data_IF_770666551906
#
_entry.id   IF_770666551906
#
_cell.length_a   1.000
_cell.length_b   1.000
_cell.length_c   1.000
_cell.angle_alpha   90.00
_cell.angle_beta   90.00
_cell.angle_gamma   90.00
#
_symmetry.space_group_name_H-M   'P 1'
#
loop_
_entity.id
_entity.type
_entity.pdbx_description
1 polymer ?
#
# COMPACT_ATOMS: atom_id res chain seq x y z
N UNK A 1 22.55 11.50 -25.47
CA UNK A 1 21.61 10.04 -25.18
C UNK A 1 20.73 10.30 -24.67
N UNK A 2 19.00 9.90 -24.94
CA UNK A 2 18.50 10.13 -24.00
C UNK A 2 18.19 9.26 -22.77
N UNK A 3 17.89 9.67 -22.09
CA UNK A 3 17.12 8.53 -20.45
C UNK A 3 15.84 8.99 -20.49
N UNK A 4 15.19 7.28 -20.34
CA UNK A 4 14.08 7.30 -20.61
C UNK A 4 14.12 7.12 -18.65
N UNK A 5 13.05 7.87 -18.35
CA UNK A 5 12.17 8.08 -16.59
C UNK A 5 11.68 6.91 -16.97
N UNK A 6 12.49 6.27 -15.76
CA UNK A 6 11.64 4.93 -15.14
C UNK A 6 10.63 5.21 -13.79
N UNK A 7 10.30 6.41 -13.81
CA UNK A 7 10.04 6.67 -12.37
C UNK A 7 8.12 6.45 -12.44
N UNK A 8 8.01 5.69 -11.10
CA UNK A 8 6.27 5.34 -11.63
C UNK A 8 5.51 6.46 -10.80
N UNK A 9 4.74 6.81 -11.54
CA UNK A 9 3.75 7.72 -11.18
C UNK A 9 2.43 7.16 -10.57
N UNK A 10 1.54 7.78 -9.29
CA UNK A 10 0.22 6.79 -9.27
C UNK A 10 -0.47 8.19 -9.74
N UNK A 11 -1.38 7.85 -10.70
CA UNK A 11 -2.62 8.58 -10.93
C UNK A 11 -3.79 8.04 -10.40
N UNK A 12 -4.72 9.08 -10.21
CA UNK A 12 -6.25 8.70 -9.38
C UNK A 12 -6.70 7.96 -10.22
N UNK A 13 -7.32 6.71 -10.47
CA UNK A 13 -7.94 6.12 -10.76
C UNK A 13 -9.71 6.59 -11.29
N UNK A 14 -10.10 6.83 -12.93
CA UNK A 14 -11.30 7.68 -13.20
C UNK A 14 -11.93 6.14 -14.01
N UNK A 15 -13.43 7.00 -14.06
CA UNK A 15 -14.02 5.37 -14.45
C UNK A 15 -13.75 4.79 -15.70
N UNK A 16 -12.80 5.55 -16.78
CA UNK A 16 -12.50 4.63 -17.67
C UNK A 16 -11.37 3.79 -17.57
N UNK A 17 -11.01 3.94 -16.59
CA UNK A 17 -9.59 3.11 -15.98
C UNK A 17 -9.97 1.60 -15.61
N UNK A 18 -11.61 1.53 -15.39
CA UNK A 18 -12.32 0.79 -14.63
C UNK A 18 -11.56 -0.76 -15.23
N UNK A 19 -11.80 -0.53 -16.47
CA UNK A 19 -12.09 -2.35 -17.69
C UNK A 19 -10.14 -2.10 -17.13
N UNK A 20 -9.52 -1.60 -17.34
CA UNK A 20 -8.10 -1.71 -16.88
C UNK A 20 -7.65 -2.39 -15.95
N UNK A 21 -7.98 -1.70 -14.79
CA UNK A 21 -7.70 -2.00 -13.23
C UNK A 21 -8.72 -3.68 -13.58
N UNK A 22 -9.62 -4.11 -13.63
CA UNK A 22 -10.50 -4.97 -12.99
C UNK A 22 -9.55 -6.27 -14.17
N UNK A 23 -9.35 -6.04 -15.10
CA UNK A 23 -8.13 -6.87 -16.33
C UNK A 23 -7.31 -7.32 -15.97
N UNK A 24 -6.47 -6.32 -14.64
CA UNK A 24 -5.31 -6.44 -14.62
C UNK A 24 -5.57 -7.41 -12.80
N UNK A 25 -6.72 -6.87 -12.04
CA UNK A 25 -6.91 -7.53 -10.69
C UNK A 25 -6.90 -9.07 -11.28
N UNK A 26 -7.95 -9.28 -12.04
CA UNK A 26 -8.46 -10.89 -12.67
C UNK A 26 -7.42 -12.04 -12.89
N UNK A 27 -6.32 -11.23 -13.59
CA UNK A 27 -5.35 -11.79 -14.13
C UNK A 27 -4.53 -12.42 -12.66
N UNK A 28 -4.02 -11.55 -11.62
CA UNK A 28 -3.88 -11.63 -9.97
C UNK A 28 -4.64 -12.37 -9.34
N UNK A 29 -5.55 -12.68 -9.14
CA UNK A 29 -6.71 -13.55 -8.65
C UNK A 29 -6.47 -12.57 -7.43
N UNK A 30 -6.91 -11.08 -7.69
CA UNK A 30 -7.05 -10.53 -6.42
C UNK A 30 -8.86 -9.99 -6.78
N UNK A 31 -9.47 -9.93 -5.81
CA UNK A 31 -10.59 -9.42 -5.85
C UNK A 31 -11.11 -8.45 -6.08
N UNK A 32 -12.56 -8.41 -6.96
CA UNK A 32 -13.16 -7.06 -7.80
C UNK A 32 -14.29 -6.86 -7.21
N UNK A 33 -15.20 -7.72 -6.64
CA UNK A 33 -16.33 -7.77 -6.22
C UNK A 33 -16.86 -6.20 -5.93
N UNK A 34 -15.90 -5.25 -4.81
CA UNK A 34 -16.05 -4.39 -4.34
C UNK A 34 -15.24 -3.47 -5.15
N UNK A 35 -15.27 -3.56 -6.78
CA UNK A 35 -14.61 -2.79 -6.98
C UNK A 35 -14.81 -1.04 -7.33
N UNK A 36 -16.75 -1.55 -7.89
CA UNK A 36 -17.01 0.44 -8.44
C UNK A 36 -16.91 1.13 -6.98
N UNK A 37 -17.39 0.37 -5.82
CA UNK A 37 -17.45 1.52 -4.69
C UNK A 37 -15.48 1.68 -4.25
N UNK A 38 -14.48 0.86 -4.65
CA UNK A 38 -13.10 0.87 -4.10
C UNK A 38 -12.62 1.68 -5.21
N UNK A 39 -13.31 1.94 -6.27
CA UNK A 39 -12.37 2.72 -7.62
C UNK A 39 -11.81 4.09 -7.06
N UNK A 40 -12.61 4.90 -6.13
CA UNK A 40 -12.05 6.03 -5.95
C UNK A 40 -10.67 5.61 -4.86
N UNK A 41 -10.67 4.87 -4.72
CA UNK A 41 -9.25 4.60 -3.51
C UNK A 41 -8.06 4.08 -4.00
N UNK A 42 -8.19 3.76 -5.67
CA UNK A 42 -6.98 2.90 -6.51
C UNK A 42 -6.42 4.31 -7.57
N UNK A 43 -5.57 3.61 -7.16
CA UNK A 43 -4.53 4.46 -8.48
C UNK A 43 -3.87 3.87 -9.50
N UNK A 44 -4.03 3.98 -10.57
CA UNK A 44 -2.99 3.99 -11.80
C UNK A 44 -2.17 3.83 -11.93
N UNK A 45 -0.60 2.83 -11.94
CA UNK A 45 0.42 3.13 -11.42
C UNK A 45 1.27 3.58 -13.09
N UNK A 46 1.88 4.50 -13.19
CA UNK A 46 1.94 4.28 -14.76
C UNK A 46 3.81 4.73 -14.67
N UNK A 47 4.55 4.99 -15.90
CA UNK A 47 5.47 5.28 -16.07
C UNK A 47 5.35 6.11 -17.35
N UNK A 48 6.49 6.98 -17.95
CA UNK A 48 6.43 8.24 -18.97
C UNK A 48 5.91 7.22 -19.99
N UNK A 49 6.20 6.34 -20.55
CA UNK A 49 5.76 5.36 -21.83
C UNK A 49 4.46 4.39 -21.45
N UNK A 50 4.03 3.65 -20.16
CA UNK A 50 2.90 2.89 -20.65
C UNK A 50 2.42 2.52 -19.12
N UNK A 51 1.26 1.88 -19.01
CA UNK A 51 1.20 1.97 -17.69
C UNK A 51 1.59 0.36 -16.79
N UNK A 52 1.60 0.54 -15.83
CA UNK A 52 2.43 -0.64 -15.34
C UNK A 52 1.74 -1.34 -14.55
N UNK A 53 0.47 -1.02 -13.53
CA UNK A 53 -0.08 -1.76 -12.60
C UNK A 53 -0.91 -0.46 -12.29
N UNK A 54 -1.36 -1.37 -10.84
CA UNK A 54 -2.83 -0.45 -9.79
C UNK A 54 -2.27 -0.72 -8.67
N UNK A 55 -3.25 -0.10 -7.85
CA UNK A 55 -2.47 -0.15 -6.16
C UNK A 55 -3.66 0.83 -5.26
N UNK A 56 -3.48 0.76 -4.25
CA UNK A 56 -4.40 1.64 -3.44
C UNK A 56 -4.17 1.01 -2.23
N UNK A 57 -4.78 2.08 -1.18
CA UNK A 57 -5.12 2.18 0.25
C UNK A 57 -6.27 3.12 0.52
N UNK A 58 -7.18 2.16 1.64
CA UNK A 58 -8.44 2.42 1.92
C UNK A 58 -7.84 3.21 3.52
N UNK A 59 -8.64 4.22 3.58
CA UNK A 59 -8.16 5.06 5.31
C UNK A 59 -9.28 5.15 6.39
N UNK A 60 -8.92 4.39 7.15
CA UNK A 60 -9.48 4.21 8.32
C UNK A 60 -9.15 4.39 9.68
N UNK A 61 -9.51 5.73 9.81
CA UNK A 61 -8.70 6.62 11.14
C UNK A 61 -7.48 6.28 10.69
N UNK A 62 -6.78 5.81 11.92
CA UNK A 62 -5.05 5.92 11.84
C UNK A 62 -4.55 4.30 11.34
N UNK A 63 -5.53 3.53 10.95
CA UNK A 63 -5.13 2.94 10.45
C UNK A 63 -5.36 2.68 8.54
N UNK A 64 -4.83 2.34 7.67
CA UNK A 64 -4.62 2.04 6.23
C UNK A 64 -4.84 0.58 6.02
N UNK A 65 -5.22 0.37 4.92
CA UNK A 65 -5.43 -1.09 4.10
C UNK A 65 -4.89 -1.16 3.03
N UNK A 66 -4.01 -1.62 2.50
CA UNK A 66 -3.54 -1.68 1.21
C UNK A 66 -3.82 -2.91 0.41
N UNK A 67 -4.43 -2.29 -0.39
CA UNK A 67 -5.37 -3.27 -1.53
C UNK A 67 -5.15 -3.51 -3.08
N UNK A 68 -5.22 -4.29 -3.11
CA UNK A 68 -5.41 -4.49 -5.02
C UNK A 68 -3.91 -3.69 -6.01
N UNK A 69 -2.72 -4.48 -5.34
CA UNK A 69 -1.51 -4.12 -5.57
C UNK A 69 -1.13 -4.85 -6.64
N UNK A 70 -1.13 -4.28 -8.23
CA UNK A 70 -1.04 -5.72 -9.23
C UNK A 70 0.43 -5.05 -10.13
N UNK A 71 1.23 -5.73 -10.54
CA UNK A 71 1.98 -5.18 -11.69
C UNK A 71 1.96 -5.99 -12.85
N UNK A 72 1.53 -5.37 -14.42
CA UNK A 72 1.22 -5.89 -15.28
C UNK A 72 2.64 -7.01 -15.74
N UNK A 73 2.60 -8.11 -16.14
CA UNK A 73 3.28 -9.51 -16.13
C UNK A 73 4.46 -9.11 -16.99
N UNK A 74 3.94 -7.82 -18.08
CA UNK A 74 5.32 -7.42 -19.05
C UNK A 74 6.02 -6.64 -18.27
N UNK A 75 5.19 -5.88 -17.11
CA UNK A 75 6.40 -4.94 -16.76
C UNK A 75 7.35 -5.41 -15.20
N UNK A 76 6.74 -6.95 -15.17
CA UNK A 76 7.98 -7.53 -13.50
C UNK A 76 9.30 -7.78 -14.11
N UNK A 77 10.03 -7.96 -12.88
CA UNK A 77 10.83 -8.10 -12.96
C UNK A 77 12.06 -6.73 -12.79
N UNK A 78 11.43 -5.38 -12.77
CA UNK A 78 12.13 -4.25 -13.29
C UNK A 78 12.00 -3.37 -11.71
N UNK A 79 11.58 -4.01 -10.69
CA UNK A 79 11.44 -3.10 -9.13
C UNK A 79 10.39 -2.41 -9.32
N UNK A 80 9.75 -2.63 -9.78
CA UNK A 80 7.96 -1.90 -10.23
C UNK A 80 7.34 -1.61 -8.89
N UNK A 81 7.04 -3.59 -8.25
CA UNK A 81 6.35 -3.70 -7.51
C UNK A 81 6.62 -2.69 -6.15
N UNK A 82 8.02 -2.84 -5.63
CA UNK A 82 8.58 -1.96 -5.12
C UNK A 82 8.47 -0.64 -4.64
N UNK A 83 8.34 -0.05 -5.91
CA UNK A 83 8.44 1.50 -6.50
C UNK A 83 7.28 1.70 -5.70
N UNK A 84 6.20 1.21 -6.22
CA UNK A 84 4.39 1.29 -6.07
C UNK A 84 4.08 1.04 -4.55
N UNK A 85 4.85 -0.03 -4.45
CA UNK A 85 4.35 -0.14 -2.74
C UNK A 85 4.96 1.37 -1.80
N UNK A 86 6.14 1.44 -2.14
CA UNK A 86 7.25 2.59 -1.31
C UNK A 86 6.51 4.29 -1.44
N UNK A 87 6.01 4.44 -2.90
CA UNK A 87 4.80 5.06 -3.38
C UNK A 87 3.05 5.19 -2.59
N UNK A 88 2.84 4.27 -2.39
CA UNK A 88 1.64 4.15 -1.47
C UNK A 88 1.74 4.39 -0.14
N UNK A 89 2.81 3.89 0.28
CA UNK A 89 3.17 4.21 2.06
C UNK A 89 3.50 5.28 2.21
N UNK A 90 4.09 5.85 1.41
CA UNK A 90 4.30 7.46 1.24
C UNK A 90 3.42 8.32 1.53
N UNK A 91 2.44 8.25 0.77
CA UNK A 91 1.07 8.76 0.73
C UNK A 91 0.29 8.36 1.82
N UNK A 92 0.39 7.29 2.24
CA UNK A 92 -0.27 6.55 3.15
C UNK A 92 0.31 7.92 4.66
N UNK A 93 1.39 7.65 4.70
CA UNK A 93 2.42 8.35 5.54
C UNK A 93 1.71 9.65 5.78
N UNK A 94 2.02 10.47 4.88
CA UNK A 94 1.48 11.46 4.63
C UNK A 94 -0.01 12.55 4.78
N UNK A 95 -0.64 11.24 5.33
CA UNK A 95 -2.18 11.70 5.40
C UNK A 95 -2.48 10.85 7.26
N UNK A 96 -1.29 10.66 8.06
CA UNK A 96 -0.96 11.13 9.15
C UNK A 96 -1.73 9.41 9.62
N UNK A 97 -1.59 8.43 8.80
CA UNK A 97 -1.92 7.00 9.28
C UNK A 97 -0.65 6.73 9.82
N UNK A 98 -1.02 6.00 11.08
CA UNK A 98 0.63 5.50 11.12
C UNK A 98 0.72 3.91 11.40
N UNK A 99 -0.67 3.19 11.09
CA UNK A 99 0.14 1.85 11.02
C UNK A 99 -0.44 1.44 9.07
N UNK A 100 -0.32 0.39 8.55
CA UNK A 100 -1.05 -0.02 7.63
C UNK A 100 -1.07 -1.57 7.22
N UNK A 101 -2.10 -2.66 7.48
CA UNK A 101 -2.48 -3.43 6.67
C UNK A 101 -2.43 -4.09 5.57
N UNK A 102 -2.50 -5.20 5.36
CA UNK A 102 -2.94 -6.10 4.24
C UNK A 102 -3.22 -7.67 4.61
N UNK A 103 -3.89 -8.17 3.04
CA UNK A 103 -3.86 -9.23 3.22
C UNK A 103 -3.04 -9.50 1.86
N UNK A 104 -2.28 -11.04 2.09
CA UNK A 104 -2.11 -11.70 0.69
C UNK A 104 -1.84 -13.11 0.74
N UNK A 105 -2.15 -13.88 -0.19
CA UNK A 105 -2.21 -15.31 -0.81
C UNK A 105 -0.81 -15.82 -0.74
N UNK A 106 0.05 -14.47 -1.63
CA UNK A 106 1.60 -15.36 -2.30
C UNK A 106 2.41 -14.49 -2.25
N UNK A 107 2.55 -13.35 -1.64
CA UNK A 107 2.91 -12.26 -1.57
C UNK A 107 4.11 -11.77 -0.48
N UNK A 108 3.75 -12.75 0.37
CA UNK A 108 4.40 -12.62 2.00
C UNK A 108 5.66 -12.05 2.10
N UNK A 109 6.21 -12.80 1.52
CA UNK A 109 7.81 -12.66 1.41
C UNK A 109 7.94 -10.94 0.84
N UNK A 110 7.54 -10.83 -0.49
CA UNK A 110 7.50 -9.59 -0.93
C UNK A 110 7.38 -8.37 -0.32
N UNK A 111 6.57 -8.66 0.64
CA UNK A 111 5.82 -7.82 1.22
C UNK A 111 6.85 -7.50 2.68
N UNK A 112 7.60 -8.83 3.18
CA UNK A 112 8.56 -8.79 4.48
C UNK A 112 9.44 -8.15 4.03
N UNK A 113 10.10 -7.96 2.61
CA UNK A 113 10.87 -7.44 2.44
C UNK A 113 10.96 -5.73 2.33
N UNK A 114 9.60 -5.67 2.52
CA UNK A 114 8.96 -3.95 2.45
C UNK A 114 9.05 -3.61 4.23
N UNK A 115 9.47 -4.50 4.82
CA UNK A 115 9.18 -3.76 6.17
C UNK A 115 7.81 -4.14 6.95
N UNK A 116 7.34 -5.20 6.07
CA UNK A 116 5.76 -5.94 7.21
C UNK A 116 6.23 -7.20 7.54
N UNK A 117 4.99 -7.37 8.54
CA UNK A 117 5.23 -8.32 9.91
C UNK A 117 3.68 -9.47 9.58
N UNK A 118 4.13 -10.28 9.88
CA UNK A 118 2.95 -11.07 9.76
C UNK A 118 2.36 -10.97 11.35
N UNK A 119 1.39 -10.82 10.90
CA UNK A 119 0.40 -10.86 12.64
C UNK A 119 -0.86 -11.67 12.55
N UNK A 120 -1.42 -11.96 13.77
CA UNK A 120 -2.80 -12.38 13.83
C UNK A 120 -3.94 -11.51 13.44
N UNK A 121 -4.73 -12.16 12.90
CA UNK A 121 -6.01 -11.44 12.19
C UNK A 121 -6.53 -11.38 13.39
N UNK A 122 -6.62 -11.61 14.73
CA UNK A 122 -7.28 -10.96 15.93
C UNK A 122 -6.57 -9.36 16.54
N UNK A 123 -5.78 -9.51 15.63
CA UNK A 123 -4.98 -8.45 16.69
C UNK A 123 -5.34 -6.86 15.21
N UNK A 124 -6.17 -7.17 14.65
CA UNK A 124 -6.31 -5.77 13.59
C UNK A 124 -7.49 -4.97 14.14
N UNK A 125 -7.38 -4.02 14.14
CA UNK A 125 -8.51 -2.71 14.56
C UNK A 125 -9.59 -3.32 14.01
N UNK A 126 -10.45 -3.08 14.63
CA UNK A 126 -11.90 -3.19 14.30
C UNK A 126 -12.44 -2.87 12.70
N UNK A 127 -11.89 -1.30 12.83
CA UNK A 127 -12.18 -0.87 11.54
C UNK A 127 -11.12 -1.21 10.28
N UNK A 128 -10.64 -2.13 10.41
CA UNK A 128 -9.93 -2.87 9.34
C UNK A 128 -10.18 -4.47 9.39
N UNK A 129 -10.69 -4.78 10.59
CA UNK A 129 -11.92 -6.09 10.25
C UNK A 129 -13.19 -5.78 9.16
N UNK A 130 -13.28 -4.85 9.57
CA UNK A 130 -14.77 -4.80 8.78
C UNK A 130 -14.65 -4.29 7.46
N UNK A 131 -13.88 -4.27 6.85
CA UNK A 131 -13.37 -3.76 5.67
C UNK A 131 -14.20 -5.20 4.84
N UNK A 132 -14.33 -4.73 3.64
CA UNK A 132 -14.99 -5.78 2.88
C UNK A 132 -13.57 -6.71 2.08
N UNK A 133 -12.68 -6.64 2.22
CA UNK A 133 -11.73 -7.34 2.10
C UNK A 133 -11.62 -8.47 2.93
N UNK A 134 -11.21 -8.03 4.14
CA UNK A 134 -11.07 -9.01 5.63
C UNK A 134 -11.95 -9.99 5.57
N UNK A 135 -13.77 -9.25 5.46
CA UNK A 135 -14.15 -10.06 6.28
C UNK A 135 -15.02 -11.15 5.01
N UNK A 136 -14.99 -10.13 3.35
CA UNK A 136 -15.54 -11.27 2.84
C UNK A 136 -14.60 -12.06 0.95
N UNK A 137 -13.70 -10.46 1.12
CA UNK A 137 -13.17 -11.12 -0.38
C UNK A 137 -12.31 -11.89 -0.55
N UNK A 138 -11.24 -11.76 0.74
CA UNK A 138 -9.65 -12.60 1.23
C UNK A 138 -10.37 -13.69 1.35
N UNK A 139 -9.53 -15.06 0.72
CA UNK A 139 -9.56 -16.62 1.90
C UNK A 139 -8.93 -16.16 3.32
N UNK A 140 -9.54 -17.45 4.08
CA UNK A 140 -9.29 -17.02 5.13
C UNK A 140 -7.81 -17.73 5.51
N UNK A 141 -7.77 -18.09 4.22
CA UNK A 141 -6.18 -18.58 4.15
C UNK A 141 -4.89 -18.02 3.61
N UNK A 142 -5.21 -16.01 3.24
CA UNK A 142 -4.58 -15.17 3.29
C UNK A 142 -3.58 -14.90 4.52
N UNK A 143 -2.63 -14.40 4.52
CA UNK A 143 -1.47 -14.00 4.92
C UNK A 143 -1.75 -12.57 5.48
N UNK A 144 -2.49 -12.54 7.22
CA UNK A 144 -2.26 -10.54 7.47
C UNK A 144 -0.91 -10.25 7.70
N UNK A 145 -0.66 -8.97 7.03
CA UNK A 145 0.39 -8.10 7.61
C UNK A 145 0.54 -6.64 7.89
N UNK A 146 1.03 -5.92 8.79
CA UNK A 146 0.91 -4.85 8.82
C UNK A 146 3.00 -4.49 8.65
N UNK A 147 2.38 -2.98 8.95
CA UNK A 147 4.25 -1.96 8.77
C UNK A 147 3.57 -0.86 9.56
N UNK A 148 4.25 -0.26 10.69
CA UNK A 148 3.64 0.39 11.27
C UNK A 148 4.46 1.84 10.49
N UNK A 149 4.40 3.38 9.83
CA UNK A 149 4.46 4.10 9.70
C UNK A 149 5.72 5.22 9.90
N UNK A 150 4.98 4.92 11.35
CA UNK A 150 6.10 6.39 12.16
C UNK A 150 7.72 5.71 12.19
N UNK A 151 7.79 4.48 12.00
CA UNK A 151 9.33 3.82 12.43
C UNK A 151 10.12 3.82 11.17
N UNK A 152 9.25 3.95 10.03
CA UNK A 152 9.70 3.64 8.75
C UNK A 152 10.63 5.31 7.79
N UNK A 153 10.10 6.12 8.45
CA UNK A 153 10.53 7.09 7.81
C UNK A 153 12.04 7.77 8.82
N UNK A 154 12.93 7.74 8.52
CA UNK A 154 13.54 8.11 8.99
C UNK A 154 15.14 8.09 9.36
N UNK A 155 14.46 7.74 9.47
CA UNK A 155 14.87 7.31 10.41
C UNK A 155 15.98 7.57 10.40
N UNK A 156 16.46 7.49 11.04
CA UNK A 156 16.40 7.81 10.90
C UNK A 156 16.89 8.56 11.85
N UNK A 157 16.49 8.74 12.22
CA UNK A 157 16.49 9.93 12.38
C UNK A 157 16.39 10.51 13.64
N UNK A 158 16.88 10.00 13.94
CA UNK A 158 16.18 10.72 14.75
C UNK A 158 16.16 11.25 15.23
N UNK A 159 16.04 11.11 15.87
CA UNK A 159 16.31 10.87 16.45
C UNK A 159 15.41 12.10 17.10
N UNK A 160 15.35 11.81 17.26
CA UNK A 160 15.39 12.69 17.83
C UNK A 160 14.78 13.21 18.59
N UNK A 161 14.96 12.59 18.51
CA UNK A 161 14.74 13.20 19.25
C UNK A 161 14.58 13.63 19.44
N UNK A 162 14.56 13.71 19.85
CA UNK A 162 14.31 14.21 20.11
C UNK A 162 14.34 14.71 20.80
N UNK A 163 14.59 14.87 20.78
CA UNK A 163 14.58 15.51 21.50
C UNK A 163 14.41 16.09 21.55
N UNK A 164 14.78 15.84 22.03
CA UNK A 164 13.94 15.88 22.41
C UNK A 164 14.04 17.38 22.77
N UNK A 165 14.34 16.98 23.48
CA UNK A 165 13.55 17.21 23.55
C UNK A 165 13.71 18.45 24.10
N UNK A 166 14.00 17.81 23.97
CA UNK A 166 13.85 18.32 24.69
C UNK A 166 13.56 19.05 24.98
N UNK A 167 13.83 19.53 24.95
CA UNK A 167 13.58 19.47 25.88
C UNK A 167 13.28 20.45 25.96
N UNK A 168 13.27 20.53 26.42
CA UNK A 168 13.27 21.13 27.07
C UNK A 168 12.85 21.85 28.03
N UNK A 169 12.29 21.72 27.62
CA UNK A 169 12.45 21.80 28.86
C UNK A 169 12.33 22.56 29.05
N UNK A 170 12.43 22.59 29.14
CA UNK A 170 12.21 22.88 30.21
C UNK A 170 11.82 24.00 30.47
N UNK A 171 12.33 24.29 31.03
CA UNK A 171 11.87 24.86 31.87
C UNK A 171 12.23 25.41 32.03
N UNK A 172 12.13 25.37 32.73
CA UNK A 172 11.40 26.43 33.89
C UNK A 172 11.33 26.71 34.74
#
# INVERSE_FOLDING_TARGET
MLVMSTEVKLRPAEPDDRGYIEWLLVRNELPIADLSEKLPRLYVCETEMERIGVGGVEYHHEAGLVRSVAIEESARGNGYGTRVCNKLLARAHSTSLSTVYLLTTTADEFFARLGFEEVARETVPPSIKNTSEFSDLCPATAVCMKRDLDESVGVRTHARASLPLTSARSSP
#
